data_IF_449442715282
#
_entry.id   IF_449442715282
#
_cell.length_a   1.000
_cell.length_b   1.000
_cell.length_c   1.000
_cell.angle_alpha   90.00
_cell.angle_beta   90.00
_cell.angle_gamma   90.00
#
_symmetry.space_group_name_H-M   'P 1'
#
loop_
_entity.id
_entity.type
_entity.pdbx_description
1 polymer ?
#
# COMPACT_ATOMS: atom_id res chain seq x y z
N UNK A 1 -71.38 50.29 -31.71
CA UNK A 1 -70.50 50.03 -30.09
C UNK A 1 -69.65 49.33 -30.23
N UNK A 2 -68.12 48.79 -31.07
CA UNK A 2 -67.70 47.68 -31.21
C UNK A 2 -66.56 48.03 -30.28
N UNK A 3 -66.27 47.27 -28.65
CA UNK A 3 -65.63 47.28 -28.18
C UNK A 3 -64.57 45.82 -28.74
N UNK A 4 -63.39 46.33 -29.15
CA UNK A 4 -61.98 45.39 -29.70
C UNK A 4 -61.16 45.24 -28.59
N UNK A 5 -61.74 44.01 -27.64
CA UNK A 5 -60.63 43.18 -26.51
C UNK A 5 -59.44 42.86 -27.26
N UNK A 6 -58.01 43.72 -26.61
CA UNK A 6 -56.98 43.81 -26.78
C UNK A 6 -56.46 42.40 -26.38
N UNK A 7 -56.02 42.02 -27.45
CA UNK A 7 -55.56 40.62 -27.50
C UNK A 7 -54.30 40.48 -26.96
N UNK A 8 -54.17 40.38 -25.64
CA UNK A 8 -52.91 39.94 -24.88
C UNK A 8 -51.64 39.09 -25.00
N UNK A 9 -50.71 40.29 -25.94
CA UNK A 9 -49.84 39.19 -26.55
C UNK A 9 -48.95 38.67 -25.77
N UNK A 10 -49.03 36.77 -25.67
CA UNK A 10 -48.10 35.92 -24.46
C UNK A 10 -46.69 36.50 -24.98
N UNK A 11 -46.62 36.82 -23.99
CA UNK A 11 -44.84 37.26 -24.07
C UNK A 11 -44.29 36.34 -24.42
N UNK A 12 -43.32 36.57 -25.44
CA UNK A 12 -42.43 35.07 -25.92
C UNK A 12 -41.35 34.97 -24.88
N UNK A 13 -41.10 35.57 -23.82
CA UNK A 13 -39.98 35.50 -22.69
C UNK A 13 -40.17 34.34 -22.18
N UNK A 14 -41.70 33.95 -21.63
CA UNK A 14 -41.64 32.61 -21.02
C UNK A 14 -40.79 31.30 -22.00
N UNK A 15 -41.28 31.84 -23.17
CA UNK A 15 -40.14 30.74 -24.00
C UNK A 15 -38.92 30.87 -23.86
N UNK A 16 -38.39 31.85 -23.78
CA UNK A 16 -36.79 32.04 -24.11
C UNK A 16 -35.89 32.49 -22.69
N UNK A 17 -36.65 32.32 -21.66
CA UNK A 17 -36.26 32.69 -20.24
C UNK A 17 -35.50 31.34 -19.85
N UNK A 18 -36.36 30.37 -19.71
CA UNK A 18 -35.29 29.03 -19.50
C UNK A 18 -34.01 29.00 -20.28
N UNK A 19 -33.93 28.97 -21.46
CA UNK A 19 -32.99 28.58 -22.51
C UNK A 19 -31.81 30.41 -21.82
N UNK A 20 -31.94 30.94 -21.74
CA UNK A 20 -31.29 31.98 -20.73
C UNK A 20 -30.95 32.27 -19.84
N UNK A 21 -31.86 31.03 -18.85
CA UNK A 21 -31.56 31.21 -17.34
C UNK A 21 -30.59 29.80 -17.59
N UNK A 22 -30.66 28.78 -18.02
CA UNK A 22 -29.54 27.82 -18.84
C UNK A 22 -28.42 28.37 -19.15
N UNK A 23 -28.33 29.32 -20.00
CA UNK A 23 -26.96 29.69 -20.07
C UNK A 23 -26.55 30.49 -19.11
N UNK A 24 -27.13 31.70 -18.23
CA UNK A 24 -26.82 31.88 -17.48
C UNK A 24 -25.85 30.67 -16.34
N UNK A 25 -26.62 29.98 -16.27
CA UNK A 25 -26.16 29.20 -15.27
C UNK A 25 -25.02 27.91 -15.90
N UNK A 26 -25.42 27.86 -17.13
CA UNK A 26 -23.62 27.61 -17.86
C UNK A 26 -22.52 28.22 -17.86
N UNK A 27 -22.97 29.57 -17.84
CA UNK A 27 -21.60 30.68 -17.60
C UNK A 27 -21.41 30.48 -16.16
N UNK A 28 -21.74 30.41 -15.21
CA UNK A 28 -21.57 30.70 -13.85
C UNK A 28 -20.68 29.50 -13.61
N UNK A 29 -21.49 28.08 -13.98
CA UNK A 29 -20.77 26.99 -13.50
C UNK A 29 -19.28 26.79 -14.43
N UNK A 30 -19.14 27.64 -15.04
CA UNK A 30 -17.66 27.21 -16.27
C UNK A 30 -16.89 28.05 -15.73
N UNK A 31 -17.43 30.02 -15.12
CA UNK A 31 -16.70 30.60 -14.41
C UNK A 31 -15.94 29.81 -12.59
N UNK A 32 -16.75 29.34 -12.16
CA UNK A 32 -16.05 28.31 -11.06
C UNK A 32 -15.66 27.43 -11.50
N UNK A 33 -15.98 26.45 -12.59
CA UNK A 33 -14.68 25.41 -12.95
C UNK A 33 -13.30 25.92 -13.07
N UNK A 34 -13.30 27.05 -13.69
CA UNK A 34 -12.26 27.58 -13.99
C UNK A 34 -11.34 28.12 -12.57
N UNK A 35 -12.20 28.85 -11.71
CA UNK A 35 -11.91 28.97 -10.58
C UNK A 35 -10.96 27.69 -9.86
N UNK A 36 -11.87 26.48 -9.69
CA UNK A 36 -11.73 25.31 -9.25
C UNK A 36 -10.28 24.90 -9.43
N UNK A 37 -9.60 24.79 -10.81
CA UNK A 37 -8.58 24.57 -11.81
C UNK A 37 -7.67 25.07 -11.23
N UNK A 38 -7.79 26.45 -10.94
CA UNK A 38 -6.68 27.44 -10.74
C UNK A 38 -6.25 26.79 -9.28
N UNK A 39 -7.25 27.16 -8.42
CA UNK A 39 -7.14 26.56 -7.26
C UNK A 39 -6.26 24.76 -6.40
N UNK A 40 -6.93 23.78 -7.91
CA UNK A 40 -5.47 22.96 -7.70
C UNK A 40 -4.28 23.03 -8.14
N UNK A 41 -4.55 23.97 -9.10
CA UNK A 41 -2.92 23.73 -9.44
C UNK A 41 -2.29 24.58 -8.40
N UNK A 42 -2.35 25.94 -7.62
CA UNK A 42 -1.72 25.86 -6.15
C UNK A 42 -1.31 24.98 -5.13
N UNK A 43 -2.57 24.29 -5.48
CA UNK A 43 -2.40 23.28 -4.31
C UNK A 43 -1.44 22.35 -4.27
N UNK A 44 -1.33 22.00 -5.61
CA UNK A 44 -0.36 21.37 -5.92
C UNK A 44 1.10 22.11 -5.82
N UNK A 45 1.20 23.15 -6.72
CA UNK A 45 2.34 23.42 -6.54
C UNK A 45 3.11 23.71 -5.36
N UNK A 46 1.88 24.14 -4.62
CA UNK A 46 2.49 24.33 -2.56
C UNK A 46 2.81 22.95 -2.20
N UNK A 47 2.30 21.90 -2.52
CA UNK A 47 2.13 20.42 -2.11
C UNK A 47 3.77 20.45 -2.46
N UNK A 48 4.22 19.97 -3.60
CA UNK A 48 5.33 19.91 -4.40
C UNK A 48 6.84 20.59 -3.41
N UNK A 49 6.25 22.30 -3.35
CA UNK A 49 7.46 22.88 -2.95
C UNK A 49 7.85 22.09 -0.99
N UNK A 50 6.51 22.04 -0.85
CA UNK A 50 6.87 20.85 0.55
C UNK A 50 7.14 20.00 0.92
N UNK A 51 7.10 19.33 -0.25
CA UNK A 51 8.35 18.23 -0.88
C UNK A 51 9.30 17.67 -0.81
N UNK A 52 9.26 18.94 -1.80
CA UNK A 52 11.32 19.45 -1.38
C UNK A 52 11.88 19.72 -0.27
N UNK A 53 11.45 20.02 0.81
CA UNK A 53 11.53 20.71 1.66
C UNK A 53 11.42 19.49 2.59
N UNK A 54 11.28 18.31 2.54
CA UNK A 54 11.18 17.01 3.01
C UNK A 54 12.39 16.22 2.49
N UNK A 55 12.95 16.89 1.63
CA UNK A 55 13.80 16.06 0.43
C UNK A 55 13.36 14.96 -0.48
N UNK A 56 12.11 15.66 -1.15
CA UNK A 56 11.83 14.33 -1.85
C UNK A 56 11.54 15.30 -3.27
N UNK A 57 12.32 15.61 -4.09
CA UNK A 57 11.53 16.23 -5.78
C UNK A 57 10.25 15.43 -6.41
N UNK A 58 9.71 15.69 -6.54
CA UNK A 58 8.37 15.58 -7.93
C UNK A 58 7.99 16.49 -8.59
N UNK A 59 7.76 15.59 -9.96
CA UNK A 59 8.04 15.74 -11.58
C UNK A 59 7.18 15.31 -12.47
N UNK A 60 5.87 15.95 -12.64
CA UNK A 60 4.91 15.93 -13.55
C UNK A 60 5.03 16.36 -14.72
N UNK A 61 5.61 15.32 -15.63
CA UNK A 61 5.79 15.70 -17.11
C UNK A 61 4.35 16.34 -17.59
N UNK A 62 4.70 17.70 -18.53
CA UNK A 62 3.88 17.89 -19.44
C UNK A 62 1.87 17.73 -18.67
N UNK A 63 2.45 18.19 -17.52
CA UNK A 63 1.38 18.30 -16.82
C UNK A 63 0.35 19.56 -16.74
N UNK A 64 -0.75 19.42 -17.00
CA UNK A 64 -2.07 19.33 -17.55
C UNK A 64 -3.11 19.12 -16.83
N UNK A 65 -4.25 20.77 -16.57
CA UNK A 65 -5.60 20.03 -15.91
C UNK A 65 -6.65 20.09 -17.04
N UNK A 66 -7.61 19.27 -16.62
CA UNK A 66 -8.58 19.45 -17.24
C UNK A 66 -10.05 18.49 -16.85
N UNK A 67 -11.12 18.03 -17.09
CA UNK A 67 -12.10 17.78 -16.41
C UNK A 67 -13.48 18.12 -16.55
N UNK A 68 -13.63 19.13 -16.87
CA UNK A 68 -15.02 20.22 -17.07
C UNK A 68 -16.08 19.18 -17.48
N UNK A 69 -17.30 19.16 -16.79
CA UNK A 69 -17.48 20.13 -15.91
C UNK A 69 -17.73 19.67 -14.86
N UNK A 70 -17.48 18.54 -14.08
CA UNK A 70 -17.96 18.18 -12.74
C UNK A 70 -16.66 17.52 -12.30
N UNK A 71 -15.58 17.18 -12.96
CA UNK A 71 -14.24 16.76 -12.27
C UNK A 71 -13.26 17.63 -12.27
N UNK A 72 -12.16 17.14 -11.99
CA UNK A 72 -10.71 18.13 -11.90
C UNK A 72 -9.78 16.85 -12.12
N UNK A 73 -9.18 16.62 -13.46
CA UNK A 73 -8.30 15.33 -13.63
C UNK A 73 -6.82 16.64 -13.87
N UNK A 74 -5.80 15.65 -12.78
CA UNK A 74 -4.40 16.12 -13.13
C UNK A 74 -3.41 15.25 -13.93
N UNK A 75 -3.16 15.56 -15.19
CA UNK A 75 -2.50 14.50 -16.18
C UNK A 75 -1.40 14.89 -16.07
N UNK A 76 -0.12 13.48 -16.22
CA UNK A 76 1.26 13.86 -16.45
C UNK A 76 1.11 12.65 -17.67
N UNK A 77 2.65 13.12 -18.65
CA UNK A 77 3.32 12.02 -19.30
C UNK A 77 3.94 11.06 -18.65
N UNK A 78 4.33 11.36 -17.61
CA UNK A 78 4.95 10.57 -16.65
C UNK A 78 5.33 11.48 -15.39
N UNK A 79 5.60 10.63 -14.01
CA UNK A 79 5.66 11.18 -12.68
C UNK A 79 6.90 10.63 -12.66
N UNK A 80 8.00 11.49 -12.13
CA UNK A 80 9.57 11.13 -11.65
C UNK A 80 9.59 11.76 -10.18
N UNK A 81 9.86 11.00 -9.24
CA UNK A 81 10.37 11.26 -8.02
C UNK A 81 11.84 10.64 -7.68
N UNK A 82 12.49 11.83 -6.95
CA UNK A 82 14.15 12.19 -6.73
C UNK A 82 13.86 12.22 -5.07
N UNK A 83 14.43 11.37 -4.48
CA UNK A 83 14.26 11.20 -3.22
C UNK A 83 16.02 10.86 -2.71
N UNK A 84 16.30 11.74 -1.79
CA UNK A 84 18.02 11.80 -1.08
C UNK A 84 17.70 11.45 0.24
N UNK A 85 16.69 10.69 0.91
CA UNK A 85 16.51 10.64 2.44
C UNK A 85 17.11 8.99 2.71
N UNK A 86 17.57 8.06 1.85
CA UNK A 86 17.77 6.66 2.24
C UNK A 86 19.68 7.02 2.04
N UNK A 87 19.98 7.79 2.44
CA UNK A 87 21.14 8.10 2.18
C UNK A 87 21.76 8.36 0.50
N UNK A 88 21.71 7.10 -0.14
CA UNK A 88 21.98 7.23 -1.52
C UNK A 88 20.51 7.94 -2.10
N UNK A 89 20.78 8.36 -3.55
CA UNK A 89 19.07 9.27 -4.22
C UNK A 89 18.45 7.77 -5.00
N UNK A 90 17.34 7.99 -4.42
CA UNK A 90 16.22 7.10 -5.01
C UNK A 90 15.77 7.77 -5.87
N UNK A 91 15.78 6.89 -7.32
CA UNK A 91 14.56 7.44 -8.71
C UNK A 91 13.76 6.46 -8.64
N UNK A 92 12.67 7.06 -9.09
CA UNK A 92 11.60 6.45 -9.37
C UNK A 92 10.70 6.92 -10.71
N UNK A 93 10.70 6.41 -11.32
CA UNK A 93 10.19 7.28 -12.54
C UNK A 93 8.79 6.28 -13.15
N UNK A 94 7.52 7.04 -13.44
CA UNK A 94 6.57 5.87 -13.94
C UNK A 94 5.75 6.55 -15.61
N UNK A 95 5.30 5.41 -16.00
CA UNK A 95 4.37 5.82 -17.03
C UNK A 95 3.17 7.28 -17.48
N UNK A 96 2.67 7.51 -18.15
CA UNK A 96 1.36 8.71 -17.73
C UNK A 96 1.13 7.79 -16.49
N UNK A 97 0.28 9.64 -15.92
CA UNK A 97 -0.69 9.15 -14.84
C UNK A 97 -1.74 10.23 -15.03
N UNK A 98 -2.87 9.82 -14.56
CA UNK A 98 -3.93 10.76 -14.32
C UNK A 98 -4.63 10.93 -12.85
N UNK A 99 -4.92 11.93 -11.89
CA UNK A 99 -5.05 12.13 -10.62
C UNK A 99 -6.73 12.65 -10.67
N UNK A 100 -7.69 12.32 -10.10
CA UNK A 100 -8.92 12.57 -10.83
C UNK A 100 -9.97 12.80 -9.52
N UNK A 101 -10.14 14.06 -9.02
CA UNK A 101 -10.65 14.43 -7.58
C UNK A 101 -12.42 14.94 -8.56
N UNK A 102 -13.40 14.50 -7.88
CA UNK A 102 -14.80 14.81 -8.27
C UNK A 102 -15.04 16.47 -7.41
N UNK A 103 -15.57 17.21 -8.31
CA UNK A 103 -16.06 18.59 -7.49
C UNK A 103 -17.21 18.50 -6.38
N UNK A 104 -17.85 17.46 -6.54
CA UNK A 104 -18.84 16.90 -5.37
C UNK A 104 -18.58 15.98 -4.38
N UNK A 105 -17.09 15.55 -4.40
CA UNK A 105 -16.83 14.39 -3.24
C UNK A 105 -15.14 14.87 -3.42
N UNK A 106 -14.49 16.29 -2.69
CA UNK A 106 -13.67 16.88 -3.11
C UNK A 106 -11.95 16.27 -2.06
N UNK A 107 -13.01 15.19 -0.96
CA UNK A 107 -12.23 14.54 -0.04
C UNK A 107 -11.62 13.21 -1.07
N UNK A 108 -12.04 12.80 -1.80
CA UNK A 108 -11.83 11.81 -2.56
C UNK A 108 -10.60 11.85 -3.72
N UNK A 109 -9.55 11.07 -4.05
CA UNK A 109 -9.43 11.29 -5.19
C UNK A 109 -8.53 10.27 -5.53
N UNK A 110 -8.79 9.99 -6.96
CA UNK A 110 -8.48 8.43 -7.50
C UNK A 110 -7.23 9.02 -8.55
N UNK A 111 -6.38 7.47 -8.17
CA UNK A 111 -5.17 8.01 -9.18
C UNK A 111 -4.77 7.10 -10.20
N UNK A 112 -4.98 7.04 -11.25
CA UNK A 112 -4.65 6.04 -11.97
C UNK A 112 -3.29 6.12 -12.84
N UNK A 113 -2.05 4.99 -12.58
CA UNK A 113 -1.11 5.10 -13.64
C UNK A 113 -0.92 3.86 -14.24
N UNK A 114 -0.48 4.56 -15.63
CA UNK A 114 0.21 3.70 -16.83
C UNK A 114 1.42 2.78 -16.37
N UNK A 115 1.53 1.68 -16.35
CA UNK A 115 2.85 1.21 -16.67
C UNK A 115 4.11 1.28 -17.65
N UNK A 116 5.57 1.65 -17.49
CA UNK A 116 5.76 0.15 -16.40
C UNK A 116 6.13 1.85 -15.18
N UNK A 117 6.67 1.39 -13.78
CA UNK A 117 7.33 2.27 -13.03
C UNK A 117 9.02 1.50 -13.05
N UNK A 118 9.75 2.46 -13.23
CA UNK A 118 11.50 2.00 -13.05
C UNK A 118 11.44 2.73 -11.56
N UNK A 119 12.79 1.56 -10.82
CA UNK A 119 13.07 2.43 -10.02
C UNK A 119 14.65 2.28 -9.85
N UNK A 120 15.79 3.57 -9.44
CA UNK A 120 16.83 3.34 -8.83
C UNK A 120 16.90 3.21 -7.57
N UNK A 121 17.20 2.20 -6.82
CA UNK A 121 17.12 1.94 -5.16
C UNK A 121 18.28 2.06 -4.78
N UNK A 122 19.18 2.58 -3.61
CA UNK A 122 20.39 2.39 -2.99
C UNK A 122 20.99 1.09 -3.38
N UNK A 123 22.39 1.56 -3.13
CA UNK A 123 23.44 0.08 -3.52
C UNK A 123 23.23 -0.32 -4.92
N UNK A 124 23.21 0.64 -5.61
CA UNK A 124 23.06 0.15 -7.22
C UNK A 124 21.83 -0.79 -7.93
N UNK A 125 20.78 -0.68 -7.26
CA UNK A 125 19.57 -2.03 -7.36
C UNK A 125 18.23 -1.34 -8.44
N UNK A 126 18.19 -2.29 -9.39
CA UNK A 126 17.12 -1.42 -10.16
C UNK A 126 15.93 -2.50 -9.78
N UNK A 127 14.91 -1.62 -9.79
CA UNK A 127 13.66 -2.51 -10.02
C UNK A 127 13.09 -2.01 -10.97
N UNK A 128 12.26 -2.87 -11.88
CA UNK A 128 11.50 -2.53 -12.76
C UNK A 128 10.07 -3.21 -12.80
N UNK A 129 8.84 -2.33 -12.72
CA UNK A 129 7.64 -3.26 -12.29
C UNK A 129 6.44 -2.87 -13.27
N UNK A 130 5.95 -3.81 -13.99
CA UNK A 130 4.91 -3.47 -14.89
C UNK A 130 3.39 -4.26 -14.57
N UNK A 131 2.43 -3.74 -15.03
CA UNK A 131 0.99 -4.25 -15.01
C UNK A 131 0.10 -3.75 -16.13
N UNK A 132 -1.02 -4.32 -15.77
CA UNK A 132 -2.37 -4.29 -16.87
C UNK A 132 -3.34 -2.67 -16.23
N UNK A 133 -3.64 -2.90 -14.94
CA UNK A 133 -3.97 -1.68 -14.37
C UNK A 133 -3.14 -1.68 -13.33
N UNK A 134 -3.01 -0.34 -13.24
CA UNK A 134 -3.30 0.41 -11.40
C UNK A 134 -3.79 1.71 -11.08
N UNK A 135 -4.73 1.48 -10.08
CA UNK A 135 -5.73 2.35 -9.46
C UNK A 135 -5.48 2.36 -7.96
N UNK A 136 -5.52 3.64 -7.73
CA UNK A 136 -5.11 4.24 -6.13
C UNK A 136 -6.17 4.76 -5.55
N UNK A 137 -7.09 5.32 -4.58
CA UNK A 137 -7.77 5.91 -3.84
C UNK A 137 -7.11 6.17 -2.96
N UNK A 138 -7.36 7.73 -2.62
CA UNK A 138 -7.47 8.34 -1.16
C UNK A 138 -8.43 9.34 -0.79
N UNK A 139 -8.92 8.88 0.48
CA UNK A 139 -9.92 9.53 1.12
C UNK A 139 -9.41 9.95 2.11
N UNK A 140 -9.11 11.47 2.57
CA UNK A 140 -7.98 12.55 3.36
C UNK A 140 -8.92 13.28 4.24
N UNK A 141 -10.03 12.83 4.93
CA UNK A 141 -11.22 13.47 5.93
C UNK A 141 -12.29 12.75 6.22
N UNK A 142 -12.36 12.37 7.47
CA UNK A 142 -13.21 11.56 8.10
C UNK A 142 -12.44 10.08 8.51
N UNK A 143 -13.10 9.08 7.59
CA UNK A 143 -12.90 7.93 7.52
C UNK A 143 -11.28 7.90 6.10
N UNK A 144 -10.11 8.14 6.79
CA UNK A 144 -9.14 8.51 6.19
C UNK A 144 -8.71 7.22 5.72
N UNK A 145 -8.86 6.73 4.32
CA UNK A 145 -7.88 5.58 4.08
C UNK A 145 -7.48 5.78 2.66
N UNK A 146 -6.36 4.78 2.25
CA UNK A 146 -5.56 4.68 0.96
C UNK A 146 -5.85 3.53 0.27
N UNK A 147 -6.52 3.10 -0.81
CA UNK A 147 -6.39 1.69 -1.26
C UNK A 147 -5.32 1.81 -2.65
N UNK A 148 -5.10 0.85 -2.99
CA UNK A 148 -4.28 0.67 -4.34
C UNK A 148 -4.59 -0.89 -4.51
N UNK A 149 -4.91 -0.60 -5.95
CA UNK A 149 -5.14 -2.11 -6.71
C UNK A 149 -4.65 -1.99 -7.71
N UNK A 150 -3.93 -3.20 -8.34
CA UNK A 150 -2.95 -3.56 -9.18
C UNK A 150 -3.20 -4.81 -9.99
N UNK A 151 -3.53 -4.78 -11.05
CA UNK A 151 -4.07 -6.17 -12.17
C UNK A 151 -2.81 -6.28 -13.07
N UNK A 152 -2.25 -7.73 -12.90
CA UNK A 152 -1.17 -8.49 -13.15
C UNK A 152 0.26 -7.85 -13.15
N UNK A 153 0.59 -7.32 -11.95
CA UNK A 153 1.58 -6.69 -11.21
C UNK A 153 3.12 -7.87 -11.62
N UNK A 154 3.83 -7.34 -12.32
CA UNK A 154 5.16 -8.28 -12.91
C UNK A 154 6.66 -7.48 -12.55
N UNK A 155 7.05 -7.56 -10.89
CA UNK A 155 8.44 -7.16 -10.49
C UNK A 155 9.41 -7.72 -11.30
N UNK A 156 10.42 -7.23 -11.15
CA UNK A 156 12.14 -7.76 -11.42
C UNK A 156 12.77 -6.66 -10.44
N UNK A 157 13.63 -7.04 -10.24
CA UNK A 157 15.12 -6.64 -8.89
C UNK A 157 16.50 -7.19 -9.46
N UNK A 158 16.69 -6.19 -10.30
CA UNK A 158 18.33 -6.59 -10.50
C UNK A 158 19.34 -6.11 -9.46
N UNK A 159 20.22 -6.52 -8.43
CA UNK A 159 21.05 -6.42 -7.97
C UNK A 159 22.97 -6.53 -8.61
N UNK A 160 23.36 -5.83 -8.29
CA UNK A 160 24.87 -6.44 -9.11
C UNK A 160 25.63 -7.30 -8.54
N UNK A 161 25.83 -8.23 -9.54
CA UNK A 161 26.58 -9.62 -9.03
C UNK A 161 25.76 -10.32 -8.33
N UNK A 162 24.39 -10.56 -8.19
CA UNK A 162 23.34 -11.34 -7.78
C UNK A 162 22.10 -11.78 -8.89
N UNK A 163 21.33 -12.77 -8.92
CA UNK A 163 20.29 -13.05 -9.71
C UNK A 163 19.57 -12.07 -9.64
N UNK A 164 19.25 -11.68 -10.90
CA UNK A 164 17.61 -11.10 -10.59
C UNK A 164 16.44 -11.78 -10.10
N UNK A 165 16.16 -11.15 -9.30
CA UNK A 165 14.92 -12.08 -8.46
C UNK A 165 13.76 -10.95 -9.54
N UNK A 166 12.20 -12.26 -9.17
CA UNK A 166 11.51 -11.48 -10.16
C UNK A 166 10.33 -12.11 -9.18
N UNK A 167 8.68 -11.22 -9.12
CA UNK A 167 7.77 -11.49 -8.75
C UNK A 167 6.51 -11.42 -9.48
N UNK A 168 5.39 -12.18 -9.68
CA UNK A 168 4.42 -11.29 -10.37
C UNK A 168 3.23 -12.33 -9.38
N UNK A 169 2.05 -11.39 -10.14
CA UNK A 169 0.98 -11.82 -9.33
C UNK A 169 -0.51 -11.90 -10.15
N UNK A 170 -1.43 -12.30 -10.08
CA UNK A 170 -2.97 -11.99 -10.96
C UNK A 170 -3.18 -10.48 -10.38
N UNK A 171 -3.30 -10.34 -8.73
CA UNK A 171 -3.82 -9.45 -8.66
C UNK A 171 -3.33 -8.78 -7.14
N UNK A 172 -2.54 -7.74 -7.24
CA UNK A 172 -1.98 -7.27 -5.81
C UNK A 172 -2.96 -5.63 -5.30
N UNK A 173 -3.61 -6.38 -4.07
CA UNK A 173 -4.68 -5.11 -3.71
C UNK A 173 -4.07 -4.73 -2.27
N UNK A 174 -4.26 -3.56 -1.74
CA UNK A 174 -3.77 -3.35 -0.49
C UNK A 174 -4.67 -1.69 -0.25
N UNK A 175 -4.73 -1.96 1.23
CA UNK A 175 -6.21 -1.16 1.73
C UNK A 175 -5.12 -0.80 3.26
N UNK A 176 -5.43 0.54 2.97
CA UNK A 176 -4.89 1.45 4.53
C UNK A 176 -6.34 2.17 5.25
N UNK A 177 -6.09 2.52 6.60
CA UNK A 177 -6.79 3.34 7.06
C UNK A 177 -6.37 3.38 8.31
N UNK A 178 -6.68 4.86 8.90
CA UNK A 178 -7.12 4.61 10.35
C UNK A 178 -7.94 3.72 11.05
N UNK A 179 -7.05 3.23 12.25
CA UNK A 179 -8.41 2.51 12.70
C UNK A 179 -8.96 3.19 14.18
N UNK A 180 -10.37 3.06 13.41
CA UNK A 180 -11.46 3.62 14.17
C UNK A 180 -12.00 3.62 15.74
N UNK A 181 -11.38 2.13 15.91
CA UNK A 181 -11.64 1.56 17.48
C UNK A 181 -10.76 1.75 18.44
N UNK A 182 -9.23 2.48 17.81
CA UNK A 182 -8.18 3.03 19.22
C UNK A 182 -7.85 4.10 19.04
N UNK A 183 -7.75 4.63 20.59
CA UNK A 183 -7.71 6.24 20.38
C UNK A 183 -6.72 6.50 19.43
N UNK A 184 -6.76 8.06 19.19
CA UNK A 184 -6.36 8.39 17.68
C UNK A 184 -5.08 9.00 19.04
N UNK A 185 -4.64 9.13 19.84
CA UNK A 185 -3.13 9.12 20.67
C UNK A 185 -1.87 7.74 20.33
N UNK A 186 -2.49 6.43 19.95
CA UNK A 186 -1.69 5.71 19.59
C UNK A 186 -1.42 5.95 18.22
N UNK A 187 -2.17 6.91 17.63
CA UNK A 187 -1.95 6.91 15.80
C UNK A 187 -1.64 5.36 15.32
N UNK A 188 -2.88 4.34 15.40
CA UNK A 188 -2.89 3.46 14.93
C UNK A 188 -3.37 3.51 13.60
N UNK A 189 -2.81 2.64 12.56
CA UNK A 189 -3.31 2.75 11.45
C UNK A 189 -3.41 0.87 11.14
N UNK A 190 -4.56 0.51 10.50
CA UNK A 190 -4.50 -0.83 9.86
C UNK A 190 -4.77 -0.86 8.35
N UNK A 191 -3.48 -1.61 8.19
CA UNK A 191 -3.09 -2.41 6.98
C UNK A 191 -3.62 -3.55 6.50
N UNK A 192 -4.42 -3.88 5.45
CA UNK A 192 -4.84 -5.39 4.91
C UNK A 192 -4.19 -5.28 3.25
N UNK A 193 -3.12 -6.36 2.93
CA UNK A 193 -2.41 -6.52 1.66
C UNK A 193 -3.26 -8.08 1.19
N UNK A 194 -4.04 -7.59 -0.16
CA UNK A 194 -4.19 -9.32 -0.59
C UNK A 194 -3.56 -9.52 -1.92
N UNK A 195 -2.69 -10.47 -2.05
CA UNK A 195 -2.32 -11.18 -3.50
C UNK A 195 -2.34 -12.35 -3.67
N UNK A 196 -3.17 -12.51 -4.85
CA UNK A 196 -3.52 -13.65 -5.86
C UNK A 196 -2.90 -14.14 -7.03
N UNK A 197 -2.45 -15.42 -7.19
CA UNK A 197 -1.58 -15.72 -8.56
C UNK A 197 -0.66 -15.56 -8.41
N UNK A 198 -0.19 -15.30 -6.54
CA UNK A 198 1.84 -14.41 -6.89
C UNK A 198 2.45 -15.82 -7.36
N UNK A 199 3.71 -16.03 -8.27
CA UNK A 199 4.83 -16.79 -8.54
C UNK A 199 5.72 -15.81 -7.86
N UNK A 200 6.80 -16.75 -7.23
CA UNK A 200 7.83 -16.09 -6.53
C UNK A 200 9.17 -17.09 -6.75
N UNK A 201 9.82 -17.39 -8.14
CA UNK A 201 10.93 -18.34 -8.47
C UNK A 201 11.32 -18.96 -7.23
N UNK A 202 12.37 -17.96 -6.19
CA UNK A 202 12.92 -18.67 -5.35
C UNK A 202 11.88 -19.07 -4.09
N UNK A 203 10.62 -19.08 -3.90
CA UNK A 203 9.45 -20.28 -3.21
C UNK A 203 9.57 -20.99 -4.02
N UNK A 204 9.03 -20.87 -5.08
CA UNK A 204 8.69 -21.90 -5.97
C UNK A 204 10.01 -23.42 -5.53
N UNK A 205 11.26 -23.14 -5.91
CA UNK A 205 12.53 -23.54 -5.93
C UNK A 205 12.52 -24.74 -4.63
N UNK A 206 11.95 -23.24 -3.39
CA UNK A 206 12.11 -23.97 -1.81
C UNK A 206 11.52 -25.16 -1.56
N UNK A 207 9.70 -24.86 -2.10
CA UNK A 207 8.63 -25.89 -1.90
C UNK A 207 8.39 -26.88 -3.37
N UNK A 208 9.91 -26.84 -4.45
CA UNK A 208 9.20 -27.70 -5.62
C UNK A 208 8.17 -28.18 -6.41
N UNK A 209 7.59 -26.66 -6.43
CA UNK A 209 6.05 -26.30 -6.79
C UNK A 209 5.75 -24.92 -7.63
N UNK A 210 5.59 -25.10 -9.21
CA UNK A 210 5.37 -24.19 -9.57
C UNK A 210 3.92 -23.44 -9.39
N UNK A 211 3.28 -23.66 -8.73
CA UNK A 211 1.43 -23.72 -8.42
C UNK A 211 1.57 -22.10 -8.23
N UNK A 212 0.73 -21.25 -8.89
CA UNK A 212 0.56 -19.79 -7.98
C UNK A 212 -0.26 -20.18 -6.49
N UNK A 213 0.44 -19.17 -5.78
CA UNK A 213 -0.17 -18.74 -4.47
C UNK A 213 -0.70 -17.56 -4.55
N UNK A 214 -1.49 -17.95 -2.94
CA UNK A 214 -2.52 -16.55 -2.59
C UNK A 214 -1.51 -16.29 -1.11
N UNK A 215 -1.81 -15.19 -0.95
CA UNK A 215 -1.15 -14.14 0.14
C UNK A 215 -2.34 -13.57 0.91
N UNK A 216 -2.84 -13.13 2.05
CA UNK A 216 -3.91 -12.10 2.54
C UNK A 216 -2.94 -12.47 3.70
N UNK A 217 -2.98 -11.00 4.46
CA UNK A 217 -2.41 -10.35 5.39
C UNK A 217 -3.37 -8.60 6.07
N UNK A 218 -3.46 -8.97 6.99
CA UNK A 218 -4.05 -8.35 8.42
C UNK A 218 -3.23 -7.43 9.26
N UNK A 219 -2.76 -6.58 9.28
CA UNK A 219 -1.49 -6.18 10.62
C UNK A 219 -2.57 -4.57 10.99
N UNK A 220 -1.65 -3.98 12.20
CA UNK A 220 -2.34 -2.64 12.57
C UNK A 220 -0.49 -2.29 13.34
N UNK A 221 -0.54 -1.31 12.77
CA UNK A 221 0.94 -0.44 12.73
C UNK A 221 0.36 0.72 13.82
N UNK A 222 1.11 0.93 15.14
CA UNK A 222 1.08 2.07 15.97
C UNK A 222 2.24 3.07 15.75
N UNK A 223 2.02 4.21 16.32
CA UNK A 223 2.95 5.82 16.32
C UNK A 223 3.27 5.78 14.88
N UNK A 224 2.34 5.83 13.88
CA UNK A 224 2.10 6.03 12.90
C UNK A 224 2.63 7.63 12.47
N UNK A 225 2.25 8.61 13.08
CA UNK A 225 2.59 9.80 12.91
C UNK A 225 4.22 9.76 12.59
N UNK A 226 5.37 9.18 13.18
CA UNK A 226 6.57 9.15 12.55
C UNK A 226 7.05 9.11 11.34
N UNK A 227 5.82 8.63 10.44
CA UNK A 227 5.87 8.05 8.59
C UNK A 227 5.09 9.36 8.08
N UNK A 228 4.60 10.38 9.00
CA UNK A 228 3.62 11.58 8.41
C UNK A 228 4.63 12.27 7.05
N UNK A 229 5.92 12.40 7.31
CA UNK A 229 7.46 12.94 6.41
C UNK A 229 7.99 11.60 5.49
N UNK A 230 6.73 10.50 4.91
CA UNK A 230 7.64 9.59 4.79
C UNK A 230 8.17 8.51 5.28
N UNK A 231 8.30 7.38 4.00
CA UNK A 231 9.26 6.31 4.79
C UNK A 231 10.68 6.57 4.25
N UNK A 232 11.70 6.72 5.10
CA UNK A 232 13.01 6.26 5.60
C UNK A 232 13.25 6.14 6.58
N UNK A 233 14.85 5.74 6.62
CA UNK A 233 15.64 5.30 7.91
C UNK A 233 15.81 6.80 9.33
N UNK A 234 15.41 7.78 9.04
CA UNK A 234 15.02 8.59 10.37
C UNK A 234 13.61 8.37 11.32
N UNK A 235 12.81 8.25 10.24
CA UNK A 235 11.14 7.74 10.25
C UNK A 235 11.00 6.53 11.28
N UNK A 236 11.60 5.57 10.38
CA UNK A 236 11.61 3.98 11.39
C UNK A 236 12.57 4.03 12.71
N UNK A 237 13.78 5.30 12.60
CA UNK A 237 14.15 5.54 14.17
C UNK A 237 13.33 6.64 15.13
N UNK A 238 12.56 7.37 14.50
CA UNK A 238 11.24 7.99 15.28
C UNK A 238 10.62 6.91 15.47
N UNK A 239 9.96 5.86 14.84
CA UNK A 239 8.63 5.44 14.97
C UNK A 239 9.23 4.21 16.29
N UNK A 240 10.72 3.51 15.89
CA UNK A 240 11.34 2.80 17.31
C UNK A 240 11.12 3.16 18.33
N UNK A 241 11.88 5.17 18.27
CA UNK A 241 11.50 5.45 19.57
C UNK A 241 10.40 5.83 20.52
N UNK A 242 9.18 5.86 19.62
CA UNK A 242 8.14 6.46 20.26
C UNK A 242 7.83 4.64 20.61
N UNK A 243 8.44 3.39 20.39
CA UNK A 243 8.00 2.77 21.03
C UNK A 243 7.11 1.83 19.69
N UNK A 244 7.04 2.32 18.62
CA UNK A 244 6.34 1.83 17.53
C UNK A 244 6.31 0.29 17.29
N UNK A 245 4.65 -0.46 17.14
CA UNK A 245 4.51 -1.79 16.73
C UNK A 245 3.92 -1.84 15.37
N UNK A 246 4.59 -3.14 15.11
CA UNK A 246 3.72 -3.81 14.25
C UNK A 246 3.35 -5.06 13.96
N UNK A 247 1.79 -5.10 14.60
CA UNK A 247 0.57 -6.41 14.83
C UNK A 247 0.39 -6.70 13.58
N UNK A 248 0.76 -8.08 14.00
CA UNK A 248 0.12 -9.02 12.53
C UNK A 248 -0.96 -9.88 12.72
N UNK A 249 -1.99 -9.07 13.17
CA UNK A 249 -3.25 -9.98 13.00
C UNK A 249 -3.42 -11.27 12.50
N UNK A 250 -3.27 -10.94 11.14
CA UNK A 250 -3.73 -12.61 10.76
C UNK A 250 -2.48 -12.21 8.80
N UNK A 251 -2.02 -13.36 8.79
CA UNK A 251 -1.13 -13.80 7.79
C UNK A 251 -1.83 -15.03 7.80
N UNK A 252 -2.43 -15.22 5.87
CA UNK A 252 -2.19 -17.28 5.17
C UNK A 252 -1.73 -16.33 4.01
N UNK A 253 -0.73 -17.73 3.83
CA UNK A 253 -0.29 -17.85 2.68
C UNK A 253 -0.68 -19.42 1.96
N UNK A 254 -0.69 -19.53 1.08
CA UNK A 254 -1.61 -20.92 0.47
C UNK A 254 -0.42 -21.18 -1.02
N UNK A 255 0.20 -22.09 -1.49
CA UNK A 255 0.64 -22.30 -2.32
C UNK A 255 0.85 -23.96 -2.62
N UNK A 256 -0.17 -24.67 -3.10
CA UNK A 256 -0.23 -26.08 -3.69
C UNK A 256 -0.97 -26.60 -2.40
N UNK A 257 0.06 -27.88 -2.07
CA UNK A 257 -0.82 -28.23 -0.61
C UNK A 257 -0.26 -27.00 0.79
N UNK A 258 1.02 -26.59 0.50
CA UNK A 258 1.88 -25.57 1.35
C UNK A 258 1.00 -24.26 2.19
N UNK A 259 0.02 -24.57 3.40
CA UNK A 259 -0.12 -23.65 3.64
C UNK A 259 0.86 -22.58 5.00
N UNK A 260 0.47 -21.40 5.22
CA UNK A 260 1.51 -20.97 6.59
C UNK A 260 -0.02 -19.80 6.79
N UNK A 261 -0.33 -20.01 8.29
CA UNK A 261 -0.16 -19.32 8.78
C UNK A 261 0.14 -18.42 10.18
N UNK A 262 0.49 -17.26 10.32
CA UNK A 262 1.48 -16.42 11.42
C UNK A 262 0.06 -15.05 12.16
N UNK A 263 0.68 -14.74 13.29
CA UNK A 263 -0.34 -13.60 13.93
C UNK A 263 1.42 -13.33 14.96
N UNK A 264 1.03 -12.26 15.38
CA UNK A 264 2.10 -11.66 16.33
C UNK A 264 2.93 -10.45 16.09
N UNK A 265 3.66 -9.73 16.99
CA UNK A 265 4.15 -8.46 17.28
C UNK A 265 5.71 -8.16 16.68
N UNK A 266 5.91 -7.74 16.03
CA UNK A 266 7.14 -6.67 15.52
C UNK A 266 7.58 -5.72 15.54
N UNK A 267 8.78 -5.38 16.42
CA UNK A 267 9.48 -4.28 16.57
C UNK A 267 10.05 -3.73 16.05
N UNK A 268 11.71 -3.51 16.08
CA UNK A 268 12.48 -2.94 15.97
C UNK A 268 13.78 -2.61 17.50
N UNK A 269 14.46 -3.35 17.33
CA UNK A 269 15.56 -3.74 18.55
C UNK A 269 16.74 -2.61 17.95
N UNK A 270 17.47 -2.34 19.04
CA UNK A 270 18.39 -0.98 19.09
C UNK A 270 19.54 -1.19 18.42
N UNK A 271 19.46 -2.42 17.59
CA UNK A 271 20.68 -2.22 16.27
C UNK A 271 19.56 -2.19 14.71
N UNK A 272 18.86 -1.87 14.80
CA UNK A 272 17.90 -1.52 13.72
C UNK A 272 17.41 -2.57 13.11
N UNK A 273 17.26 -3.85 13.87
CA UNK A 273 16.65 -5.28 13.48
C UNK A 273 15.48 -5.69 13.85
N UNK A 274 14.40 -6.30 13.11
CA UNK A 274 13.40 -6.89 13.61
C UNK A 274 13.34 -7.83 14.81
N UNK A 275 12.54 -7.56 15.94
CA UNK A 275 12.72 -8.44 16.98
C UNK A 275 11.10 -8.45 17.09
N UNK A 276 10.80 -9.72 17.88
CA UNK A 276 9.46 -9.50 18.15
C UNK A 276 8.93 -11.26 18.51
N UNK A 277 7.74 -11.75 18.07
CA UNK A 277 7.54 -12.54 18.65
C UNK A 277 6.44 -13.88 17.39
N UNK A 278 5.99 -14.34 16.78
CA UNK A 278 5.04 -15.13 15.55
C UNK A 278 4.91 -16.00 16.42
N UNK A 279 3.87 -16.11 15.81
CA UNK A 279 2.86 -17.68 16.04
C UNK A 279 2.73 -18.07 14.65
N UNK A 280 3.69 -19.51 14.48
CA UNK A 280 3.23 -19.61 13.01
C UNK A 280 2.49 -21.14 12.74
N UNK A 281 1.58 -21.62 12.27
CA UNK A 281 1.04 -22.82 12.02
C UNK A 281 1.55 -23.03 10.65
N UNK A 282 1.65 -24.68 9.87
CA UNK A 282 2.23 -24.69 8.85
C UNK A 282 1.17 -26.15 8.22
N UNK A 283 0.77 -26.45 7.37
CA UNK A 283 0.37 -27.12 6.46
C UNK A 283 0.99 -27.56 4.98
N UNK A 284 1.26 -28.80 4.96
CA UNK A 284 1.95 -29.43 3.40
C UNK A 284 3.41 -28.83 3.39
N UNK A 285 4.02 -28.30 4.37
CA UNK A 285 5.47 -28.03 4.12
C UNK A 285 6.18 -29.25 5.65
N UNK A 286 7.07 -29.88 4.54
CA UNK A 286 7.88 -31.01 5.56
C UNK A 286 9.03 -30.37 6.20
N UNK A 287 9.57 -29.66 5.68
CA UNK A 287 10.74 -29.10 6.05
C UNK A 287 10.94 -27.64 6.02
N UNK A 288 11.85 -26.69 6.95
CA UNK A 288 12.17 -25.63 7.66
C UNK A 288 13.61 -25.38 7.56
N UNK A 289 14.55 -24.77 6.52
CA UNK A 289 15.74 -24.71 6.71
C UNK A 289 16.43 -25.96 6.91
N UNK A 290 16.03 -26.64 5.82
CA UNK A 290 16.85 -28.02 6.26
C UNK A 290 15.93 -29.09 7.34
N UNK A 291 15.34 -28.42 8.30
CA UNK A 291 14.94 -29.17 9.39
C UNK A 291 13.10 -29.93 9.12
N UNK A 292 13.47 -30.69 9.09
CA UNK A 292 11.96 -31.58 9.32
C UNK A 292 10.51 -31.31 10.19
N UNK A 293 9.83 -30.51 9.72
CA UNK A 293 8.72 -30.04 10.94
C UNK A 293 8.27 -31.07 11.53
N UNK A 294 8.27 -32.41 11.17
CA UNK A 294 7.76 -33.62 12.31
C UNK A 294 8.51 -33.62 13.38
N UNK A 295 9.74 -33.54 13.28
CA UNK A 295 10.76 -33.43 14.46
C UNK A 295 10.63 -32.15 15.16
N UNK A 296 10.35 -31.26 14.80
CA UNK A 296 10.70 -29.90 15.86
C UNK A 296 9.19 -30.01 16.60
N UNK A 297 8.24 -30.23 16.35
CA UNK A 297 7.09 -30.63 17.05
C UNK A 297 6.99 -31.74 18.24
N UNK A 298 7.43 -33.14 17.67
CA UNK A 298 7.63 -34.33 18.60
C UNK A 298 9.18 -33.82 19.59
N UNK A 299 9.98 -33.37 19.30
CA UNK A 299 11.05 -33.05 19.55
C UNK A 299 10.87 -32.34 21.10
N UNK A 300 10.49 -31.28 20.84
CA UNK A 300 10.04 -29.90 21.85
C UNK A 300 8.50 -30.24 22.92
N UNK A 301 7.74 -30.98 22.21
CA UNK A 301 6.68 -31.36 23.10
C UNK A 301 7.14 -32.42 24.47
N UNK A 302 8.20 -32.96 24.09
CA UNK A 302 8.80 -33.69 25.12
C UNK A 302 9.68 -33.00 26.10
N UNK A 303 9.88 -31.86 25.68
CA UNK A 303 11.06 -31.09 26.64
C UNK A 303 10.38 -29.72 26.99
N UNK A 304 8.93 -29.47 26.34
CA UNK A 304 8.78 -28.51 26.81
C UNK A 304 6.77 -29.08 27.88
N UNK A 305 6.79 -30.19 28.60
CA UNK A 305 5.66 -31.02 29.07
C UNK A 305 4.64 -30.67 28.68
N UNK A 306 4.20 -31.02 27.36
CA UNK A 306 2.62 -31.17 26.46
C UNK A 306 2.08 -29.60 26.37
N UNK A 307 3.07 -28.80 26.23
CA UNK A 307 2.05 -27.04 26.28
C UNK A 307 2.67 -27.06 24.76
N UNK A 308 2.06 -27.38 23.71
CA UNK A 308 2.13 -27.30 22.19
C UNK A 308 1.36 -25.88 22.27
N UNK A 309 1.82 -24.83 21.53
CA UNK A 309 1.14 -23.80 21.03
C UNK A 309 0.13 -23.66 20.96
N UNK A 310 -0.77 -22.77 21.65
CA UNK A 310 -2.30 -21.65 22.22
C UNK A 310 -2.28 -22.02 20.03
N UNK A 311 -3.72 -22.91 19.76
CA UNK A 311 -4.04 -22.49 18.25
C UNK A 311 -4.27 -21.24 18.23
N UNK A 312 -3.70 -21.05 17.03
CA UNK A 312 -3.87 -19.61 16.52
C UNK A 312 -5.81 -19.63 15.99
N UNK A 313 -6.18 -18.37 16.96
CA UNK A 313 -7.45 -17.86 16.82
C UNK A 313 -7.79 -18.15 15.56
N UNK A 314 -8.93 -18.67 15.11
CA UNK A 314 -9.66 -19.22 13.85
C UNK A 314 -8.59 -19.95 12.72
N UNK A 315 -7.55 -20.60 13.26
CA UNK A 315 -6.95 -21.55 12.40
C UNK A 315 -7.78 -22.50 11.48
N UNK A 316 -7.45 -22.77 10.12
CA UNK A 316 -7.95 -23.87 9.45
C UNK A 316 -7.49 -25.28 9.73
N UNK A 317 -8.49 -26.14 10.08
CA UNK A 317 -8.08 -27.34 10.01
C UNK A 317 -7.45 -28.25 9.25
N UNK A 318 -6.32 -28.88 9.77
CA UNK A 318 -4.79 -29.46 9.49
C UNK A 318 -3.64 -28.94 9.30
N UNK A 319 -3.69 -28.06 10.10
CA UNK A 319 -2.66 -26.92 10.44
C UNK A 319 -1.82 -27.69 11.96
N UNK A 320 -0.40 -27.26 11.35
CA UNK A 320 0.54 -27.72 12.59
C UNK A 320 1.10 -27.02 13.11
N UNK A 321 1.07 -26.44 14.24
CA UNK A 321 1.01 -25.63 15.32
C UNK A 321 2.50 -25.35 15.40
N UNK A 322 3.39 -24.23 15.20
CA UNK A 322 5.17 -24.51 15.21
C UNK A 322 5.00 -24.33 16.78
N UNK A 323 5.89 -24.13 17.90
CA UNK A 323 6.56 -23.21 18.80
C UNK A 323 6.54 -21.74 17.73
N UNK A 324 6.57 -20.46 19.33
CA UNK A 324 6.61 -19.56 18.56
C UNK A 324 7.88 -19.08 18.25
N UNK A 325 8.00 -18.35 17.16
CA UNK A 325 8.94 -17.90 16.38
C UNK A 325 9.45 -16.43 16.84
N UNK A 326 10.52 -16.65 17.30
CA UNK A 326 11.58 -15.32 18.29
C UNK A 326 12.27 -14.39 17.53
N UNK A 327 12.49 -13.59 16.98
CA UNK A 327 13.50 -12.59 16.84
C UNK A 327 14.24 -12.32 17.35
N UNK A 328 15.18 -11.72 18.25
CA UNK A 328 16.08 -11.02 18.93
C UNK A 328 17.43 -11.30 18.37
N UNK A 329 18.04 -9.70 18.64
CA UNK A 329 19.62 -10.16 18.56
C UNK A 329 20.13 -10.38 17.07
N UNK A 330 19.27 -9.74 16.46
CA UNK A 330 19.47 -10.72 14.77
C UNK A 330 19.05 -12.28 14.34
N UNK A 331 18.33 -12.81 15.61
CA UNK A 331 18.72 -14.32 15.08
C UNK A 331 17.01 -14.61 14.90
N UNK A 332 17.08 -15.78 14.32
CA UNK A 332 15.37 -16.29 14.54
C UNK A 332 15.42 -17.76 15.28
N UNK A 333 14.63 -18.18 16.13
CA UNK A 333 14.66 -18.58 17.62
C UNK A 333 12.79 -19.49 16.89
N UNK A 334 13.16 -21.07 17.05
CA UNK A 334 12.14 -21.91 17.06
C UNK A 334 11.67 -22.53 18.49
N UNK A 335 10.83 -21.41 19.05
CA UNK A 335 11.15 -22.23 20.66
C UNK A 335 12.51 -21.79 21.26
N UNK A 336 12.93 -22.88 21.69
CA UNK A 336 14.47 -22.83 22.51
C UNK A 336 15.69 -22.89 21.18
N UNK A 337 15.19 -23.37 20.11
CA UNK A 337 16.16 -24.22 18.94
C UNK A 337 16.27 -22.80 17.98
N UNK A 338 18.08 -22.38 18.23
CA UNK A 338 18.12 -21.29 17.00
C UNK A 338 18.23 -21.86 15.62
N UNK A 339 17.33 -20.96 14.67
CA UNK A 339 17.21 -21.63 12.81
C UNK A 339 18.57 -21.29 12.77
N UNK A 340 19.14 -22.14 11.20
CA UNK A 340 20.36 -22.07 10.71
C UNK A 340 20.06 -20.99 9.82
N UNK A 341 19.56 -19.78 9.93
CA UNK A 341 19.64 -18.77 9.11
C UNK A 341 20.34 -17.34 9.71
N UNK A 342 20.67 -16.87 8.25
CA UNK A 342 21.22 -15.64 8.31
C UNK A 342 21.03 -14.88 9.00
N UNK A 343 21.92 -13.99 9.82
CA UNK A 343 21.48 -13.03 10.71
C UNK A 343 20.66 -12.08 10.04
N UNK A 344 19.23 -11.45 10.46
CA UNK A 344 18.73 -10.12 10.65
C UNK A 344 19.51 -9.20 10.28
N UNK A 345 19.22 -8.72 8.69
CA UNK A 345 20.48 -7.59 8.27
C UNK A 345 19.37 -6.36 8.95
N UNK A 346 19.95 -5.30 9.89
CA UNK A 346 19.25 -4.06 9.73
C UNK A 346 18.49 -3.32 8.88
N UNK A 347 17.26 -2.88 9.15
CA UNK A 347 16.93 -2.34 7.93
C UNK A 347 16.82 -0.98 7.45
N UNK A 348 18.00 -0.25 8.34
CA UNK A 348 18.50 1.11 7.96
C UNK A 348 19.71 0.84 8.83
#
# INVERSE_FOLDING_TARGET
MTDISPTRRRSRFWLYAPYVLLALLALGWSGFWLVVRGRVAEAVDTALAREVQKGRTWTCNDRTIAGFPFRVELRCSGLALTSTRWGEAVRVETGPSVAVGQIYSPNHVILQVTSPLRATLPEGRTLDVTWTGLDASLIHRGDERVSIVMTQPNASLATAGAPTDSWRATTLETHIRRNPTRPAADQVVDLALTAKGTVLPAIDALLGTSEPGDIDLQASVTQTDAFRLGFNPDALEAWRNAGGQFELTRLTSTKGPARVEASGQLLLDQTHRPSGRLQVALAGIQQIAGIPVGGLTSGLGGLLGGRLSAQLPGAAPGLTPLPALVLREGRVYLGPIRLPLQPLAPLY
#
